data_IF_242797834854
#
_entry.id   IF_242797834854
#
_cell.length_a   1.000
_cell.length_b   1.000
_cell.length_c   1.000
_cell.angle_alpha   90.00
_cell.angle_beta   90.00
_cell.angle_gamma   90.00
#
_symmetry.space_group_name_H-M   'P 1'
#
loop_
_entity.id
_entity.type
_entity.pdbx_description
1 polymer ?
#
# COMPACT_ATOMS: atom_id res chain seq x y z
N UNK A 1 -24.16 -15.08 -22.00
CA UNK A 1 -24.24 -15.94 -20.79
C UNK A 1 -23.79 -15.58 -19.78
N UNK A 2 -25.03 -15.03 -18.53
CA UNK A 2 -24.31 -14.57 -17.43
C UNK A 2 -23.58 -15.39 -16.63
N UNK A 3 -21.89 -15.45 -16.69
CA UNK A 3 -21.44 -15.89 -15.33
C UNK A 3 -21.79 -15.15 -14.12
N UNK A 4 -22.21 -16.34 -13.90
CA UNK A 4 -22.80 -16.19 -11.94
C UNK A 4 -21.93 -16.62 -11.31
N UNK A 5 -21.73 -15.11 -10.41
CA UNK A 5 -20.75 -15.17 -9.16
C UNK A 5 -21.61 -16.05 -8.14
N UNK A 6 -20.99 -16.91 -7.57
CA UNK A 6 -21.26 -17.29 -6.13
C UNK A 6 -22.30 -16.20 -5.61
N UNK A 7 -23.16 -16.61 -4.54
CA UNK A 7 -23.68 -16.23 -3.59
C UNK A 7 -23.12 -15.70 -2.37
N UNK A 8 -22.10 -15.85 -2.59
CA UNK A 8 -21.17 -15.50 -0.85
C UNK A 8 -20.45 -14.60 -1.46
N UNK A 9 -19.81 -14.80 -2.96
CA UNK A 9 -18.95 -13.63 -3.36
C UNK A 9 -19.86 -12.44 -3.83
N UNK A 10 -20.93 -12.33 -3.71
CA UNK A 10 -21.73 -11.39 -3.97
C UNK A 10 -22.44 -10.65 -2.88
N UNK A 11 -22.44 -11.30 -1.99
CA UNK A 11 -22.61 -10.79 -0.98
C UNK A 11 -21.07 -10.07 -0.16
N UNK A 12 -20.43 -10.48 -0.36
CA UNK A 12 -18.85 -9.78 0.13
C UNK A 12 -18.54 -9.13 -0.54
N UNK A 13 -19.31 -8.84 -2.19
CA UNK A 13 -19.33 -7.30 -2.99
C UNK A 13 -19.99 -6.52 -2.55
N UNK A 14 -21.02 -6.91 -2.09
CA UNK A 14 -21.66 -5.31 -1.31
C UNK A 14 -21.95 -5.13 -0.59
N UNK A 15 -20.24 -5.84 0.49
CA UNK A 15 -19.80 -4.78 1.55
C UNK A 15 -18.88 -3.81 0.71
N UNK A 16 -18.55 -3.90 -0.11
CA UNK A 16 -17.27 -2.86 -1.02
C UNK A 16 -17.88 -2.22 -1.97
N UNK A 17 -17.41 -0.65 -1.59
CA UNK A 17 -17.61 0.71 -2.40
C UNK A 17 -16.96 0.09 -3.72
N UNK A 18 -15.68 -0.06 -4.03
CA UNK A 18 -15.10 -0.73 -4.83
C UNK A 18 -15.55 -2.08 -5.77
N UNK A 19 -15.99 -3.00 -5.27
CA UNK A 19 -16.10 -4.35 -5.74
C UNK A 19 -17.73 -3.91 -6.28
N UNK A 20 -18.48 -3.10 -6.19
CA UNK A 20 -20.30 -2.57 -6.35
C UNK A 20 -19.62 -1.90 -7.57
N UNK A 21 -18.84 -0.78 -7.42
CA UNK A 21 -18.37 0.29 -8.72
C UNK A 21 -17.93 -0.59 -9.82
N UNK A 22 -17.28 -1.87 -9.91
CA UNK A 22 -16.48 -2.70 -10.70
C UNK A 22 -17.60 -3.49 -11.41
N UNK A 23 -18.39 -3.82 -10.56
CA UNK A 23 -19.86 -4.72 -10.64
C UNK A 23 -20.39 -3.62 -11.94
N UNK A 24 -21.30 -2.82 -11.26
CA UNK A 24 -22.09 -1.42 -12.19
C UNK A 24 -21.43 -1.22 -13.52
N UNK A 25 -20.07 -1.09 -13.26
CA UNK A 25 -19.28 -0.28 -14.60
C UNK A 25 -19.87 -0.82 -15.64
N UNK A 26 -20.27 0.38 -16.77
CA UNK A 26 -20.20 -0.53 -18.32
C UNK A 26 -18.75 -0.76 -18.59
N UNK A 27 -17.76 0.07 -18.00
CA UNK A 27 -16.16 -0.01 -18.79
C UNK A 27 -15.08 -1.12 -18.99
N UNK A 28 -16.37 -2.44 -18.20
CA UNK A 28 -15.52 -3.62 -18.39
C UNK A 28 -16.06 -4.59 -18.78
N UNK A 29 -15.83 -5.45 -19.71
CA UNK A 29 -16.46 -6.84 -20.29
C UNK A 29 -16.71 -7.97 -18.95
N UNK A 30 -17.72 -8.66 -18.91
CA UNK A 30 -18.30 -9.76 -18.26
C UNK A 30 -16.67 -10.38 -17.45
N UNK A 31 -15.88 -11.00 -18.36
CA UNK A 31 -15.01 -11.55 -17.88
C UNK A 31 -13.68 -10.52 -16.78
N UNK A 32 -13.73 -9.37 -17.48
CA UNK A 32 -12.87 -8.65 -16.43
C UNK A 32 -13.49 -8.30 -15.47
N UNK A 33 -15.07 -8.10 -15.39
CA UNK A 33 -15.39 -7.99 -13.84
C UNK A 33 -15.38 -9.37 -13.15
N UNK A 34 -15.48 -10.42 -13.86
CA UNK A 34 -15.44 -11.38 -12.59
C UNK A 34 -13.71 -11.98 -12.11
N UNK A 35 -12.90 -11.60 -13.17
CA UNK A 35 -11.23 -11.25 -12.94
C UNK A 35 -11.38 -10.18 -11.25
N UNK A 36 -11.81 -9.09 -11.49
CA UNK A 36 -11.23 -8.16 -10.64
C UNK A 36 -12.74 -8.55 -9.31
N UNK A 37 -13.66 -9.25 -9.33
CA UNK A 37 -14.41 -9.41 -7.89
C UNK A 37 -13.23 -10.83 -7.59
N UNK A 38 -12.89 -11.53 -8.26
CA UNK A 38 -12.01 -12.56 -7.55
C UNK A 38 -11.04 -11.94 -6.84
N UNK A 39 -10.31 -11.02 -7.36
CA UNK A 39 -9.42 -10.54 -6.98
C UNK A 39 -9.52 -9.92 -5.45
N UNK A 40 -10.42 -9.22 -5.76
CA UNK A 40 -10.99 -8.28 -4.65
C UNK A 40 -11.41 -8.90 -3.18
N UNK A 41 -12.47 -10.06 -3.63
CA UNK A 41 -13.35 -11.09 -2.27
C UNK A 41 -11.61 -11.98 -2.07
N UNK A 42 -11.28 -12.60 -2.81
CA UNK A 42 -10.05 -13.73 -2.37
C UNK A 42 -8.93 -13.22 -1.84
N UNK A 43 -9.45 -11.97 -1.44
CA UNK A 43 -8.33 -11.24 -0.32
C UNK A 43 -7.00 -10.98 -0.69
N UNK A 44 -6.70 -10.96 -1.77
CA UNK A 44 -5.33 -11.12 -2.65
C UNK A 44 -4.78 -9.26 -3.16
N UNK A 45 -5.82 -8.26 -3.48
CA UNK A 45 -5.59 -7.16 -3.21
C UNK A 45 -5.95 -6.77 -1.90
N UNK A 46 -6.70 -6.62 -1.05
CA UNK A 46 -7.29 -6.16 0.75
C UNK A 46 -5.62 -6.44 1.03
N UNK A 47 -5.36 -7.85 1.47
CA UNK A 47 -4.19 -8.06 1.86
C UNK A 47 -2.50 -7.49 1.20
N UNK A 48 -2.80 -6.92 0.36
CA UNK A 48 -1.69 -6.37 -0.74
C UNK A 48 -1.09 -5.52 -0.31
N UNK A 49 -2.63 -4.80 -0.35
CA UNK A 49 -2.60 -2.68 0.24
C UNK A 49 -2.52 -2.72 1.41
N UNK A 50 -3.05 -3.55 2.36
CA UNK A 50 -2.85 -2.98 3.80
C UNK A 50 -1.41 -3.52 4.10
N UNK A 51 -0.39 -4.33 3.41
CA UNK A 51 0.50 -4.65 3.65
C UNK A 51 1.40 -3.45 3.22
N UNK A 52 1.26 -3.58 1.98
CA UNK A 52 2.11 -1.82 1.41
C UNK A 52 1.69 -0.99 2.09
N UNK A 53 0.13 -0.45 2.80
CA UNK A 53 0.15 0.46 3.55
C UNK A 53 1.14 0.59 4.89
N UNK A 54 0.97 -0.39 5.59
CA UNK A 54 2.08 -0.42 6.79
C UNK A 54 3.45 -0.81 6.45
N UNK A 55 4.05 -0.78 5.56
CA UNK A 55 5.58 -1.10 5.09
C UNK A 55 5.58 0.50 4.66
N UNK A 56 4.50 1.75 3.82
CA UNK A 56 4.85 2.84 3.92
C UNK A 56 4.64 3.77 5.18
N UNK A 57 3.77 3.60 6.07
CA UNK A 57 3.98 3.52 7.51
C UNK A 57 5.36 3.26 8.24
N UNK A 58 5.57 2.44 7.95
CA UNK A 58 6.83 1.87 8.74
C UNK A 58 8.24 2.62 8.38
N UNK A 59 8.25 3.01 6.65
CA UNK A 59 9.35 3.16 6.23
C UNK A 59 9.43 4.94 6.18
N UNK A 60 8.28 5.60 6.95
CA UNK A 60 8.23 6.80 7.27
C UNK A 60 8.53 7.11 9.00
N UNK A 61 8.63 6.20 9.84
CA UNK A 61 8.51 6.06 10.99
C UNK A 61 10.44 5.55 11.01
N UNK A 62 11.05 5.01 10.02
CA UNK A 62 12.52 4.69 9.91
C UNK A 62 13.04 5.81 9.23
N UNK A 63 12.38 6.03 7.96
CA UNK A 63 13.10 7.60 8.04
C UNK A 63 13.04 9.03 8.75
N UNK A 64 12.26 8.79 9.96
CA UNK A 64 12.60 10.17 11.00
C UNK A 64 13.75 9.43 11.45
N UNK A 65 13.55 8.07 12.08
CA UNK A 65 14.71 7.51 12.78
C UNK A 65 16.20 7.81 12.23
N UNK A 66 16.45 7.42 10.84
CA UNK A 66 17.67 7.86 10.12
C UNK A 66 17.84 8.86 10.24
N UNK A 67 17.08 10.18 9.76
CA UNK A 67 17.13 11.77 10.06
C UNK A 67 17.68 12.00 11.00
N UNK A 68 17.63 11.67 12.12
CA UNK A 68 18.41 11.85 13.25
C UNK A 68 19.50 11.20 13.92
N UNK A 69 19.76 9.43 13.66
CA UNK A 69 20.87 8.78 13.89
C UNK A 69 22.06 9.32 12.72
N UNK A 70 21.66 9.76 11.33
CA UNK A 70 22.65 9.91 10.26
C UNK A 70 23.64 11.00 10.74
N UNK A 71 22.96 11.88 11.14
CA UNK A 71 23.38 13.81 11.47
C UNK A 71 24.11 13.54 12.72
N UNK A 72 23.76 12.71 13.95
CA UNK A 72 24.35 11.95 15.18
C UNK A 72 25.65 11.69 15.23
N UNK A 73 26.09 10.56 14.15
CA UNK A 73 27.11 9.60 13.61
C UNK A 73 27.75 10.79 13.23
N UNK A 74 27.64 11.65 12.09
CA UNK A 74 28.08 12.76 11.15
C UNK A 74 29.15 13.70 11.93
N UNK A 75 28.00 14.10 13.09
CA UNK A 75 28.74 15.10 14.22
C UNK A 75 29.87 14.47 14.91
N UNK A 76 29.44 13.11 15.65
CA UNK A 76 30.47 12.76 16.21
C UNK A 76 31.98 12.33 15.54
N UNK A 77 31.79 12.15 14.20
CA UNK A 77 32.80 11.59 13.51
C UNK A 77 33.88 12.73 13.47
N UNK A 78 33.26 14.20 13.21
CA UNK A 78 33.75 15.28 13.32
C UNK A 78 34.58 15.87 14.57
N UNK A 79 33.80 15.38 15.41
CA UNK A 79 34.22 15.82 16.76
C UNK A 79 35.42 15.02 17.18
N UNK A 80 35.68 13.69 17.46
CA UNK A 80 36.51 12.61 17.42
C UNK A 80 37.35 12.16 16.47
N UNK A 81 37.20 12.49 15.30
CA UNK A 81 37.94 12.17 14.32
C UNK A 81 38.13 10.96 13.81
N UNK A 82 37.81 9.90 14.24
CA UNK A 82 37.58 8.38 14.12
C UNK A 82 36.09 8.37 14.17
N UNK A 83 36.13 7.16 13.17
CA UNK A 83 34.31 6.50 13.37
C UNK A 83 34.66 5.35 14.24
N UNK A 84 34.05 5.16 15.97
CA UNK A 84 33.93 4.25 16.19
C UNK A 84 33.21 3.51 16.10
N UNK A 85 33.61 1.66 16.32
CA UNK A 85 32.44 0.88 16.25
C UNK A 85 31.20 1.41 16.94
N UNK A 86 31.38 1.95 18.51
CA UNK A 86 30.22 2.17 18.93
C UNK A 86 29.15 3.12 18.38
N UNK A 87 29.49 3.97 18.25
CA UNK A 87 28.79 5.07 17.18
C UNK A 87 28.42 4.47 15.76
N UNK A 88 28.09 3.57 14.81
CA UNK A 88 28.24 2.70 13.65
C UNK A 88 27.32 1.49 13.94
N UNK A 89 27.61 1.20 15.41
CA UNK A 89 26.72 -0.24 16.12
C UNK A 89 25.01 -0.27 15.77
N UNK A 90 24.72 0.98 16.51
CA UNK A 90 23.47 1.02 16.76
C UNK A 90 22.11 1.25 15.21
N UNK A 91 22.78 2.47 14.31
CA UNK A 91 22.45 2.14 12.74
C UNK A 91 22.36 0.78 12.30
N UNK A 92 23.73 -0.12 12.72
CA UNK A 92 23.82 -1.39 12.21
C UNK A 92 23.00 -2.30 12.48
N UNK A 93 22.28 -2.67 14.10
CA UNK A 93 21.39 -3.16 14.23
C UNK A 93 20.06 -2.71 14.28
N UNK A 94 20.06 -1.63 13.94
CA UNK A 94 18.38 -0.50 13.68
C UNK A 94 18.33 -1.20 12.45
N UNK A 95 19.08 -0.69 11.16
CA UNK A 95 18.71 -1.40 9.85
C UNK A 95 18.22 -3.55 9.22
N UNK A 96 19.85 -4.07 10.65
CA UNK A 96 19.26 -5.78 10.29
C UNK A 96 18.38 -6.12 11.19
N UNK A 97 17.60 -5.35 12.32
CA UNK A 97 16.71 -5.98 13.02
C UNK A 97 15.29 -5.13 12.01
N UNK A 98 15.12 -4.21 10.92
CA UNK A 98 14.03 -3.81 10.80
C UNK A 98 14.37 -4.29 9.70
N UNK A 99 15.07 -4.82 8.87
CA UNK A 99 15.11 -6.17 8.18
C UNK A 99 14.45 -7.29 7.91
N UNK A 100 14.74 -8.00 9.19
CA UNK A 100 14.46 -8.95 9.74
C UNK A 100 12.80 -9.36 9.93
N UNK A 101 12.43 -8.01 10.51
CA UNK A 101 11.22 -7.38 11.10
C UNK A 101 10.01 -7.20 10.11
N UNK A 102 10.63 -6.68 8.97
CA UNK A 102 10.28 -6.51 7.30
C UNK A 102 9.71 -7.91 6.71
N UNK A 103 10.77 -8.73 7.08
CA UNK A 103 10.58 -10.05 6.17
C UNK A 103 9.76 -10.95 6.96
N UNK A 104 9.51 -11.00 8.32
CA UNK A 104 8.70 -11.65 9.01
C UNK A 104 7.19 -11.31 8.89
N UNK A 105 6.65 -9.90 8.45
CA UNK A 105 5.53 -9.73 8.74
C UNK A 105 5.00 -9.25 7.41
N UNK A 106 5.85 -9.20 6.36
CA UNK A 106 5.87 -9.58 4.76
C UNK A 106 5.30 -10.87 4.69
N UNK A 107 6.18 -11.89 4.53
CA UNK A 107 6.18 -13.90 4.69
C UNK A 107 4.58 -14.00 5.86
N UNK A 108 4.81 -13.35 6.82
CA UNK A 108 3.46 -13.87 7.99
C UNK A 108 2.36 -13.66 6.78
N UNK A 109 2.11 -12.06 6.57
CA UNK A 109 0.89 -11.92 5.88
C UNK A 109 0.74 -11.83 4.68
N UNK A 110 1.60 -12.22 3.66
CA UNK A 110 1.15 -12.43 2.34
C UNK A 110 2.35 -13.96 2.07
N UNK A 111 1.86 -14.78 2.57
CA UNK A 111 2.28 -16.35 2.91
C UNK A 111 1.45 -17.40 1.92
N UNK A 112 1.76 -17.82 0.96
CA UNK A 112 0.94 -18.26 -0.51
C UNK A 112 0.50 -17.31 -1.64
N UNK A 113 0.60 -15.60 -1.11
CA UNK A 113 0.04 -14.76 -1.91
C UNK A 113 1.34 -14.19 -2.95
N UNK A 114 2.32 -14.52 -2.29
CA UNK A 114 3.65 -13.65 -2.96
C UNK A 114 4.94 -14.59 -3.22
N UNK A 115 5.75 -14.58 -4.14
CA UNK A 115 7.05 -15.84 -4.12
C UNK A 115 8.15 -15.17 -2.88
N UNK A 116 9.21 -15.75 -2.44
CA UNK A 116 10.04 -15.43 -1.71
C UNK A 116 10.61 -14.70 -2.21
N UNK A 117 11.07 -14.31 -3.39
CA UNK A 117 12.17 -12.93 -4.37
C UNK A 117 11.14 -11.91 -4.14
N UNK A 118 9.83 -11.79 -4.17
CA UNK A 118 9.28 -10.62 -4.22
C UNK A 118 9.16 -10.13 -2.73
N UNK A 119 9.44 -10.98 -1.45
CA UNK A 119 9.14 -10.62 -0.19
C UNK A 119 10.36 -10.13 0.16
N UNK A 120 11.59 -10.45 -0.61
CA UNK A 120 12.96 -9.81 -0.16
C UNK A 120 13.32 -8.56 -1.02
N UNK A 121 12.60 -8.50 -1.92
CA UNK A 121 12.82 -7.01 -2.64
C UNK A 121 11.64 -6.20 -2.00
N UNK A 122 10.50 -6.62 -1.24
CA UNK A 122 9.87 -5.69 -1.07
C UNK A 122 10.21 -5.03 0.67
N UNK A 123 11.10 -6.08 1.65
CA UNK A 123 11.35 -6.32 2.56
C UNK A 123 12.43 -4.59 2.53
N UNK A 124 13.12 -4.63 1.29
CA UNK A 124 14.27 -3.34 1.29
C UNK A 124 13.65 -1.69 1.80
N UNK A 125 14.87 -1.17 2.57
CA UNK A 125 13.86 0.30 3.00
C UNK A 125 13.45 0.74 1.82
N UNK A 126 12.44 1.68 2.19
CA UNK A 126 12.10 2.46 1.33
C UNK A 126 11.21 2.55 -0.13
N UNK A 127 11.24 1.35 -0.88
CA UNK A 127 11.48 0.81 -2.10
C UNK A 127 10.47 -0.42 -1.88
N UNK A 128 10.02 -0.96 -0.14
CA UNK A 128 9.11 -2.09 -0.36
C UNK A 128 7.62 -2.34 -0.69
N UNK A 129 6.84 -1.14 -0.76
CA UNK A 129 5.48 -1.03 -0.71
C UNK A 129 5.22 -0.54 -2.14
N UNK A 130 5.83 0.62 -2.84
CA UNK A 130 6.02 0.57 -4.08
C UNK A 130 6.43 -0.57 -5.28
N UNK A 131 7.28 -1.39 -4.51
CA UNK A 131 7.73 -2.62 -5.24
C UNK A 131 6.13 -3.73 -5.33
N UNK A 132 6.11 -3.98 -4.21
CA UNK A 132 4.98 -4.50 -4.00
C UNK A 132 3.43 -3.87 -5.19
N UNK A 133 3.06 -2.62 -4.95
CA UNK A 133 1.93 -1.82 -5.54
C UNK A 133 2.04 -1.75 -6.89
N UNK A 134 3.34 -1.60 -7.62
CA UNK A 134 3.77 -1.91 -8.61
C UNK A 134 3.94 -3.24 -9.52
N UNK A 135 4.23 -3.99 -9.02
CA UNK A 135 4.36 -5.25 -9.41
C UNK A 135 2.90 -5.71 -9.34
N UNK A 136 2.19 -5.95 -8.54
CA UNK A 136 0.42 -6.66 -8.18
C UNK A 136 -0.30 -5.72 -8.31
N UNK A 137 -0.52 -4.27 -8.12
CA UNK A 137 -1.44 -2.91 -8.96
C UNK A 137 -1.32 -2.73 -10.35
N UNK A 138 -0.06 -2.36 -10.65
CA UNK A 138 0.08 -1.10 -11.34
C UNK A 138 0.34 -1.55 -12.75
N UNK A 139 0.98 -3.05 -12.68
CA UNK A 139 1.28 -3.86 -14.10
C UNK A 139 0.08 -4.65 -14.20
N UNK A 140 -1.27 -5.01 -13.25
CA UNK A 140 -2.20 -5.51 -13.85
C UNK A 140 -2.86 -4.38 -14.34
N UNK A 141 -3.48 -4.12 -15.88
CA UNK A 141 -4.23 -3.18 -16.94
C UNK A 141 -5.52 -3.19 -16.68
N UNK A 142 -5.44 -4.00 -16.37
CA UNK A 142 -7.04 -4.15 -15.78
C UNK A 142 -7.58 -3.69 -14.68
N UNK A 143 -6.99 -3.92 -13.46
CA UNK A 143 -6.80 -3.88 -11.98
C UNK A 143 -6.61 -2.18 -11.97
N UNK A 144 -5.34 -1.69 -12.50
CA UNK A 144 -4.86 -0.19 -12.45
C UNK A 144 -6.12 0.60 -13.01
N UNK A 145 -6.74 0.03 -14.41
CA UNK A 145 -7.58 0.60 -14.83
C UNK A 145 -9.07 0.70 -13.83
N UNK A 146 -9.13 -0.05 -13.26
CA UNK A 146 -10.62 -0.06 -12.37
C UNK A 146 -10.12 0.72 -11.26
N UNK A 147 -9.00 0.61 -10.09
CA UNK A 147 -8.74 1.58 -9.43
C UNK A 147 -8.37 3.34 -9.82
N UNK A 148 -7.83 3.53 -11.03
CA UNK A 148 -7.74 4.51 -11.41
C UNK A 148 -9.16 5.48 -11.62
N UNK A 149 -10.06 4.81 -12.48
CA UNK A 149 -11.63 4.87 -12.71
C UNK A 149 -12.43 5.12 -11.30
N UNK A 150 -11.80 4.47 -10.44
CA UNK A 150 -12.59 4.64 -9.06
C UNK A 150 -12.14 5.74 -7.74
N UNK A 151 -11.18 5.94 -8.04
CA UNK A 151 -10.37 6.91 -7.12
C UNK A 151 -10.47 8.20 -8.10
N UNK A 152 -10.80 8.35 -9.08
CA UNK A 152 -11.36 9.64 -10.08
C UNK A 152 -12.33 10.17 -9.69
N UNK A 153 -13.50 9.00 -9.51
CA UNK A 153 -14.53 9.21 -9.20
C UNK A 153 -14.62 9.68 -7.77
N UNK A 154 -14.14 9.23 -6.79
CA UNK A 154 -14.00 9.72 -5.24
C UNK A 154 -13.21 10.94 -5.11
N UNK A 155 -12.07 10.96 -5.42
CA UNK A 155 -11.63 12.48 -5.91
C UNK A 155 -12.82 13.44 -6.59
N UNK A 156 -13.46 13.58 -7.57
CA UNK A 156 -14.15 14.56 -7.77
C UNK A 156 -15.30 14.85 -6.61
N UNK A 157 -15.97 13.53 -6.00
CA UNK A 157 -17.09 13.11 -4.70
C UNK A 157 -16.08 14.75 -3.48
N UNK A 158 -14.87 14.22 -3.09
CA UNK A 158 -14.22 14.50 -2.20
C UNK A 158 -14.08 16.24 -2.55
N UNK A 159 -13.67 17.03 -3.39
CA UNK A 159 -13.60 18.20 -3.82
C UNK A 159 -15.29 18.69 -3.81
N UNK A 160 -16.25 17.51 -4.15
CA UNK A 160 -17.73 18.47 -4.41
C UNK A 160 -17.90 18.77 -2.66
N UNK A 161 -17.40 17.85 -1.62
CA UNK A 161 -18.10 17.98 -0.44
C UNK A 161 -17.50 18.94 0.23
N UNK A 162 -15.91 19.09 -0.30
CA UNK A 162 -15.46 20.05 0.13
C UNK A 162 -15.56 21.98 0.15
N UNK A 163 -15.82 21.96 -1.17
CA UNK A 163 -16.44 23.13 -1.90
C UNK A 163 -17.64 23.61 -1.24
N UNK A 164 -18.71 22.26 -1.08
CA UNK A 164 -19.91 22.68 -0.54
C UNK A 164 -19.88 23.13 1.02
N UNK A 165 -18.85 22.36 1.54
CA UNK A 165 -18.83 22.75 3.20
C UNK A 165 -18.46 23.79 3.12
N UNK A 166 -17.17 24.65 2.50
CA UNK A 166 -17.10 26.06 2.37
C UNK A 166 -17.79 26.87 1.98
N UNK A 167 -19.17 26.69 0.47
CA UNK A 167 -20.21 27.16 0.39
C UNK A 167 -20.75 28.08 1.47
N UNK A 168 -21.47 26.70 2.20
CA UNK A 168 -22.29 26.28 3.83
C UNK A 168 -21.80 27.13 4.82
N UNK A 169 -20.38 27.71 4.89
CA UNK A 169 -19.80 28.22 5.95
C UNK A 169 -19.19 29.88 5.40
N UNK A 170 -19.75 29.81 3.98
CA UNK A 170 -20.02 31.25 3.72
C UNK A 170 -21.33 32.24 3.55
N UNK A 171 -22.51 31.28 3.58
CA UNK A 171 -23.32 31.80 3.42
C UNK A 171 -23.98 31.63 5.49
N UNK A 172 -23.34 31.41 5.99
CA UNK A 172 -23.90 31.24 7.78
C UNK A 172 -23.02 32.63 8.75
N UNK A 173 -22.05 33.54 7.38
CA UNK A 173 -21.20 34.85 7.78
C UNK A 173 -21.85 35.71 7.20
#
# INVERSE_FOLDING_TARGET
>A
MHSKLSYKEKCACERSDFCTFVYQSEGFNDVNKKYLVQAIVGDRISGLLYVSGTLTGWSFVAGIIDSVLFPGVFIYALLHGVVDYKVLMPPVLFLSLNLIAKIGYISYNLLSKVKFYDILISSLPYAGSAYLLKKFIVNDKVLSKAIYSYLKIKKKKIQYEILRFFHLISESN
#
